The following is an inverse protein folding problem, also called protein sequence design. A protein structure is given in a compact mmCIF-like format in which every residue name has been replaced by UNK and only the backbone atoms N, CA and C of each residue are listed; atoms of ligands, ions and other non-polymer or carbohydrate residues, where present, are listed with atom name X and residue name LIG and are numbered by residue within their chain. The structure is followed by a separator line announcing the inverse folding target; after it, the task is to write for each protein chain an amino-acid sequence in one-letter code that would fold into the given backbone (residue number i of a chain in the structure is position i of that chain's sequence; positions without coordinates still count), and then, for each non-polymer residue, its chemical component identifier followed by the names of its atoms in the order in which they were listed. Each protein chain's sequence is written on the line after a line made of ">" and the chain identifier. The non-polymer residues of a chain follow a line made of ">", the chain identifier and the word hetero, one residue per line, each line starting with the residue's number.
data_IF_383551947663
#
_entry.id   IF_383551947663
#
_cell.length_a   1.000
_cell.length_b   1.000
_cell.length_c   1.000
_cell.angle_alpha   90.00
_cell.angle_beta   90.00
_cell.angle_gamma   90.00
#
_symmetry.space_group_name_H-M   'P 1'
#
loop_
_entity.id
_entity.type
_entity.pdbx_description
1 polymer ?
#
# COMPACT_ATOMS: atom_id res chain seq x y z
N UNK A 1 -26.56 -1.77 -44.33
CA UNK A 1 -26.57 -1.23 -42.83
C UNK A 1 -26.69 -1.43 -41.68
N UNK A 2 -27.88 -2.11 -41.66
CA UNK A 2 -28.40 -2.71 -40.38
C UNK A 2 -27.87 -3.36 -39.33
N UNK A 3 -26.93 -4.62 -40.03
CA UNK A 3 -25.72 -5.42 -39.17
C UNK A 3 -24.64 -5.10 -38.71
N UNK A 4 -24.14 -3.73 -39.63
CA UNK A 4 -23.33 -2.98 -39.12
C UNK A 4 -23.48 -1.85 -37.58
N UNK A 5 -24.50 -1.16 -37.92
CA UNK A 5 -25.21 -0.64 -36.74
C UNK A 5 -25.60 -1.22 -35.69
N UNK A 6 -25.83 -2.51 -35.81
CA UNK A 6 -25.97 -3.78 -34.98
C UNK A 6 -24.10 -4.20 -33.71
N UNK A 7 -23.36 -4.37 -34.76
CA UNK A 7 -21.88 -4.71 -34.32
C UNK A 7 -21.71 -3.38 -33.88
N UNK A 8 -21.58 -2.07 -34.19
CA UNK A 8 -21.31 -1.18 -33.02
C UNK A 8 -21.87 -0.91 -32.23
N UNK A 9 -23.03 -1.04 -31.88
CA UNK A 9 -23.94 -1.19 -30.64
C UNK A 9 -23.74 -1.97 -29.75
N UNK A 10 -23.48 -3.59 -29.87
CA UNK A 10 -22.91 -4.64 -29.34
C UNK A 10 -21.46 -4.29 -28.68
N UNK A 11 -20.85 -3.94 -29.57
CA UNK A 11 -19.13 -3.77 -29.23
C UNK A 11 -19.19 -2.79 -28.36
N UNK A 12 -20.29 -1.29 -28.57
CA UNK A 12 -20.14 -0.03 -27.58
C UNK A 12 -20.40 -0.41 -25.93
N UNK A 13 -21.37 -1.89 -25.89
CA UNK A 13 -22.01 -2.22 -24.93
C UNK A 13 -20.93 -3.09 -23.73
N UNK A 14 -19.95 -3.85 -25.12
CA UNK A 14 -18.88 -4.82 -24.63
C UNK A 14 -17.77 -3.97 -24.28
N UNK A 15 -17.63 -3.06 -24.75
CA UNK A 15 -16.49 -2.65 -24.34
C UNK A 15 -16.11 -2.15 -22.66
N UNK A 16 -16.87 -1.41 -22.17
CA UNK A 16 -17.37 -0.82 -20.85
C UNK A 16 -17.49 -1.85 -19.55
N UNK A 17 -18.20 -2.73 -20.22
CA UNK A 17 -18.31 -4.06 -19.24
C UNK A 17 -17.18 -5.34 -18.91
N UNK A 18 -16.34 -5.61 -20.54
CA UNK A 18 -14.94 -5.85 -20.26
C UNK A 18 -13.85 -5.24 -19.74
N UNK A 19 -13.92 -3.67 -19.79
CA UNK A 19 -13.00 -2.93 -18.71
C UNK A 19 -13.48 -3.15 -17.49
N UNK A 20 -14.72 -3.02 -17.39
CA UNK A 20 -15.44 -2.91 -15.73
C UNK A 20 -15.18 -4.36 -15.08
N UNK A 21 -15.46 -5.53 -15.96
CA UNK A 21 -15.27 -6.97 -15.41
C UNK A 21 -13.30 -7.39 -15.05
N UNK A 22 -12.65 -6.67 -15.72
CA UNK A 22 -11.30 -6.74 -15.83
C UNK A 22 -11.02 -5.75 -14.63
N UNK A 23 -11.20 -4.60 -14.39
CA UNK A 23 -11.03 -3.61 -13.59
C UNK A 23 -11.56 -4.08 -11.82
N UNK A 24 -12.70 -5.00 -11.85
CA UNK A 24 -13.39 -5.53 -10.80
C UNK A 24 -12.32 -6.77 -10.85
N UNK A 25 -12.10 -7.55 -11.36
CA UNK A 25 -10.71 -8.84 -11.33
C UNK A 25 -9.70 -8.09 -10.64
N UNK A 26 -9.58 -7.17 -11.23
CA UNK A 26 -7.91 -6.34 -10.52
C UNK A 26 -8.33 -6.37 -9.18
N UNK A 27 -9.28 -5.74 -8.94
CA UNK A 27 -9.48 -5.38 -7.64
C UNK A 27 -9.67 -6.51 -6.87
N UNK A 28 -9.84 -7.73 -7.46
CA UNK A 28 -10.59 -9.19 -6.59
C UNK A 28 -9.17 -9.71 -6.19
N UNK A 29 -7.91 -9.70 -7.19
CA UNK A 29 -6.77 -10.45 -7.70
C UNK A 29 -6.22 -9.82 -6.32
N UNK A 30 -6.15 -8.57 -5.67
CA UNK A 30 -5.88 -8.25 -4.57
C UNK A 30 -6.27 -8.47 -2.97
N UNK A 31 -7.73 -9.41 -2.71
CA UNK A 31 -8.30 -9.90 -1.87
C UNK A 31 -8.16 -11.34 -1.74
N UNK A 32 -7.28 -11.86 -2.16
CA UNK A 32 -7.29 -13.53 -1.34
C UNK A 32 -7.48 -13.33 -0.10
N UNK A 33 -7.01 -12.33 0.78
CA UNK A 33 -7.15 -12.18 2.31
C UNK A 33 -7.69 -10.97 2.73
N UNK A 34 -8.49 -10.49 1.99
CA UNK A 34 -9.16 -9.42 2.29
C UNK A 34 -8.45 -8.08 2.32
N UNK A 35 -9.56 -6.29 2.36
CA UNK A 35 -8.92 -5.69 2.11
C UNK A 35 -7.84 -4.99 3.39
N UNK A 36 -6.83 -4.22 2.89
CA UNK A 36 -5.45 -4.19 3.53
C UNK A 36 -5.19 -2.30 3.39
N UNK A 37 -4.97 -1.90 4.23
CA UNK A 37 -3.96 -0.48 3.99
C UNK A 37 -2.96 -0.41 4.62
N UNK A 38 -2.47 0.19 4.09
CA UNK A 38 -0.41 0.31 4.06
C UNK A 38 -0.44 1.94 4.24
N UNK A 39 0.43 2.12 5.79
CA UNK A 39 1.25 3.30 5.55
C UNK A 39 2.63 3.33 6.20
N UNK A 40 3.51 3.87 5.32
CA UNK A 40 4.60 4.14 5.62
C UNK A 40 5.16 4.92 5.49
N UNK A 41 6.02 5.84 6.12
CA UNK A 41 6.65 7.21 5.89
C UNK A 41 8.42 6.84 6.75
N UNK A 42 9.31 7.41 6.25
CA UNK A 42 10.31 7.09 7.13
C UNK A 42 11.24 8.57 6.23
N UNK A 43 12.24 8.86 7.11
CA UNK A 43 12.90 10.25 7.11
C UNK A 43 14.20 9.67 7.48
N UNK A 44 15.45 9.95 6.65
CA UNK A 44 16.66 10.20 6.11
C UNK A 44 17.70 11.34 6.80
N UNK A 45 18.59 11.24 7.40
CA UNK A 45 18.92 13.16 7.52
C UNK A 45 20.62 12.54 7.86
N UNK A 46 21.22 13.37 7.08
CA UNK A 46 22.81 13.00 7.22
C UNK A 46 23.67 14.47 7.41
N UNK A 47 24.69 14.36 8.30
CA UNK A 47 25.20 15.84 8.44
C UNK A 47 26.55 15.36 9.00
N UNK A 48 27.61 16.77 9.35
CA UNK A 48 28.54 16.53 9.93
C UNK A 48 28.84 15.69 11.42
N UNK A 49 27.80 16.04 12.26
CA UNK A 49 27.61 15.33 13.07
C UNK A 49 27.22 13.50 13.22
N UNK A 50 26.77 13.14 12.00
CA UNK A 50 26.44 11.81 11.80
C UNK A 50 25.27 11.45 10.88
N UNK A 51 24.72 10.68 11.27
CA UNK A 51 23.86 9.92 10.08
C UNK A 51 22.50 8.95 11.02
N UNK A 52 21.15 9.13 10.18
CA UNK A 52 19.81 8.32 10.81
C UNK A 52 18.68 8.98 10.56
N UNK A 53 18.10 7.19 10.65
CA UNK A 53 16.66 7.36 10.23
C UNK A 53 15.79 7.39 11.10
N UNK A 54 14.26 7.72 11.36
CA UNK A 54 13.47 7.40 12.12
C UNK A 54 12.12 7.29 10.82
N UNK A 55 11.16 6.26 11.22
CA UNK A 55 10.21 5.88 10.92
C UNK A 55 8.84 5.52 11.19
N UNK A 56 7.73 5.45 10.50
CA UNK A 56 6.60 4.94 11.26
C UNK A 56 5.90 4.30 9.78
N UNK A 57 5.11 3.29 10.13
CA UNK A 57 4.34 2.41 9.82
C UNK A 57 3.20 1.54 10.09
N UNK A 58 1.90 1.37 9.16
CA UNK A 58 0.73 0.67 9.69
C UNK A 58 0.66 0.17 8.83
N UNK A 59 -0.13 -0.98 9.15
CA UNK A 59 -0.75 -1.86 8.50
C UNK A 59 -2.77 -2.32 9.35
N UNK A 60 -3.66 -2.34 8.52
CA UNK A 60 -4.78 -2.45 9.08
C UNK A 60 -5.02 -3.94 7.74
N UNK A 61 -5.46 -4.92 9.02
CA UNK A 61 -5.76 -6.03 7.26
C UNK A 61 -6.92 -6.78 8.55
N UNK A 62 -7.56 -7.77 7.64
CA UNK A 62 -8.51 -8.78 8.24
C UNK A 62 -7.74 -9.58 9.58
N UNK A 63 -6.32 -9.45 9.62
CA UNK A 63 -5.68 -10.34 10.76
C UNK A 63 -5.39 -9.50 11.48
N UNK A 64 -5.93 -8.28 11.79
CA UNK A 64 -5.20 -6.98 12.30
C UNK A 64 -4.82 -5.65 12.28
N UNK A 65 -4.58 -5.68 13.17
CA UNK A 65 -3.73 -3.92 12.87
C UNK A 65 -2.66 -3.75 13.64
N UNK A 66 -1.53 -3.42 12.89
CA UNK A 66 -0.15 -3.22 13.66
C UNK A 66 0.53 -1.65 13.24
N UNK A 67 1.08 -1.15 14.36
CA UNK A 67 1.64 0.00 14.22
C UNK A 67 3.02 0.06 14.71
N UNK A 68 4.19 0.36 14.00
CA UNK A 68 5.54 0.36 14.46
C UNK A 68 5.97 2.07 14.17
N UNK A 69 6.88 2.27 15.37
CA UNK A 69 7.61 3.52 14.72
C UNK A 69 9.06 3.68 15.32
N UNK A 70 10.21 4.17 15.18
CA UNK A 70 11.57 3.75 15.64
C UNK A 70 12.61 5.04 14.91
N UNK A 71 13.07 4.87 15.14
CA UNK A 71 14.51 5.37 15.07
C UNK A 71 16.17 5.14 15.21
N UNK A 72 16.85 5.56 14.70
CA UNK A 72 18.02 5.10 15.08
C UNK A 72 18.95 6.44 13.97
N UNK A 73 20.39 6.74 15.18
CA UNK A 73 21.17 7.22 14.61
C UNK A 73 22.69 6.73 15.19
N UNK A 74 23.57 7.21 14.54
CA UNK A 74 24.84 6.76 14.16
C UNK A 74 25.95 8.65 14.31
N UNK A 75 26.53 8.90 15.60
CA UNK A 75 27.28 9.56 15.41
C UNK A 75 28.36 9.35 16.64
N UNK A 76 29.25 10.52 16.36
CA UNK A 76 30.87 10.43 16.98
C UNK A 76 30.45 9.87 18.52
N UNK A 77 29.62 9.71 19.45
CA UNK A 77 29.36 9.07 20.33
C UNK A 77 29.45 7.73 20.78
N UNK A 78 28.76 7.29 19.06
CA UNK A 78 27.84 5.89 19.09
C UNK A 78 26.89 6.14 18.70
N UNK A 79 25.81 4.85 18.27
CA UNK A 79 24.85 4.49 17.71
C UNK A 79 23.64 4.44 19.48
N UNK A 80 22.76 4.81 18.75
CA UNK A 80 21.24 5.21 19.70
C UNK A 80 20.25 5.43 18.84
N UNK A 81 19.32 5.01 19.67
CA UNK A 81 18.17 4.44 19.07
C UNK A 81 17.21 4.15 19.59
N UNK A 82 15.50 4.55 19.15
CA UNK A 82 14.51 4.06 19.78
C UNK A 82 13.76 2.97 19.18
N UNK A 83 12.73 2.17 19.79
CA UNK A 83 11.90 1.20 18.49
C UNK A 83 10.58 0.96 19.36
N UNK A 84 9.30 1.42 18.75
CA UNK A 84 8.21 1.15 19.51
C UNK A 84 7.50 0.40 18.39
N UNK A 85 6.85 -1.18 18.93
CA UNK A 85 5.79 -1.37 18.10
C UNK A 85 4.29 -1.92 19.19
N UNK A 86 3.23 -1.64 18.57
CA UNK A 86 1.82 -2.13 18.84
C UNK A 86 1.03 -2.75 18.29
N UNK A 87 0.30 -3.38 18.28
CA UNK A 87 -0.58 -4.20 17.66
C UNK A 87 -1.80 -5.33 18.28
N UNK A 88 -3.00 -5.24 17.56
CA UNK A 88 -3.86 -6.09 18.01
C UNK A 88 -4.16 -7.09 16.91
N UNK A 89 -4.01 -8.22 17.11
CA UNK A 89 -4.23 -9.64 16.40
C UNK A 89 -5.66 -10.47 16.89
N UNK A 90 -6.28 -10.95 16.20
CA UNK A 90 -7.50 -11.76 16.20
C UNK A 90 -7.40 -12.81 15.91
#
# INVERSE_FOLDING_TARGET
>A
MRAVKRVLAVTALAAPLVIGCAGLASAHEGFHEGPEAHFAQAQFIANEEGAGEAGVASVVSPHGVDHIAGWVFAGDEGVSGSFTDSGASF
#
